data_IF_005732982277
#
_entry.id   IF_005732982277
#
_cell.length_a   1.000
_cell.length_b   1.000
_cell.length_c   1.000
_cell.angle_alpha   90.00
_cell.angle_beta   90.00
_cell.angle_gamma   90.00
#
_symmetry.space_group_name_H-M   'P 1'
#
loop_
_entity.id
_entity.type
_entity.pdbx_description
1 polymer ?
#
# COMPACT_ATOMS: atom_id res chain seq x y z
N UNK A 1 23.45 63.85 -26.60
CA UNK A 1 22.07 63.09 -26.20
C UNK A 1 22.38 61.56 -26.66
N UNK A 2 22.31 60.99 -26.31
CA UNK A 2 22.87 59.73 -26.53
C UNK A 2 20.68 59.16 -27.04
N UNK A 3 20.53 59.28 -27.85
CA UNK A 3 19.20 58.69 -28.53
C UNK A 3 19.35 57.42 -29.57
N UNK A 4 19.39 56.68 -28.16
CA UNK A 4 19.16 55.06 -28.23
C UNK A 4 18.38 54.43 -28.09
N UNK A 5 16.62 55.09 -28.16
CA UNK A 5 15.32 54.40 -28.02
C UNK A 5 14.93 54.41 -29.28
N UNK A 6 15.16 53.61 -30.11
CA UNK A 6 14.85 52.80 -31.13
C UNK A 6 15.12 51.38 -31.33
N UNK A 7 15.72 50.35 -30.33
CA UNK A 7 16.35 49.44 -30.84
C UNK A 7 15.97 48.04 -29.58
N UNK A 8 16.00 48.82 -28.99
CA UNK A 8 15.41 48.10 -27.52
C UNK A 8 14.22 47.02 -26.84
N UNK A 9 13.43 47.68 -28.64
CA UNK A 9 12.27 47.12 -28.55
C UNK A 9 12.31 45.17 -29.39
N UNK A 10 13.25 45.00 -30.28
CA UNK A 10 13.88 44.66 -31.18
C UNK A 10 14.57 43.18 -30.43
N UNK A 11 15.39 43.54 -28.79
CA UNK A 11 16.03 42.72 -27.96
C UNK A 11 15.20 42.27 -26.72
N UNK A 12 14.73 43.11 -26.32
CA UNK A 12 14.22 42.45 -25.00
C UNK A 12 12.18 41.91 -25.64
N UNK A 13 11.94 41.94 -26.24
CA UNK A 13 10.76 41.22 -26.56
C UNK A 13 10.78 39.65 -26.91
N UNK A 14 12.25 39.33 -27.79
CA UNK A 14 12.50 37.77 -27.99
C UNK A 14 12.94 37.41 -26.90
N UNK A 15 13.23 37.79 -26.30
CA UNK A 15 13.63 37.66 -24.56
C UNK A 15 13.04 37.28 -23.71
N UNK A 16 11.67 38.30 -23.43
CA UNK A 16 10.51 37.96 -22.67
C UNK A 16 9.45 37.00 -23.08
N UNK A 17 9.58 36.58 -24.35
CA UNK A 17 8.69 35.56 -24.78
C UNK A 17 9.49 34.22 -25.13
N UNK A 18 10.53 33.82 -24.77
CA UNK A 18 11.95 33.12 -24.38
C UNK A 18 11.66 32.68 -22.98
N UNK A 19 11.76 33.67 -22.36
CA UNK A 19 11.33 33.36 -20.95
C UNK A 19 10.16 32.88 -20.36
N UNK A 20 9.14 33.51 -20.84
CA UNK A 20 7.48 33.10 -20.96
C UNK A 20 7.35 31.68 -21.55
N UNK A 21 8.24 31.44 -22.21
CA UNK A 21 7.87 29.92 -23.59
C UNK A 21 8.80 29.14 -22.32
N UNK A 22 10.13 29.16 -21.78
CA UNK A 22 10.78 28.55 -20.92
C UNK A 22 10.04 27.98 -19.52
N UNK A 23 9.51 29.21 -19.24
CA UNK A 23 8.53 29.04 -17.39
C UNK A 23 7.22 28.69 -18.13
N UNK A 24 6.58 28.59 -19.16
CA UNK A 24 5.56 27.67 -19.76
C UNK A 24 5.92 26.61 -19.48
N UNK A 25 6.79 25.66 -20.50
CA UNK A 25 7.30 24.32 -20.75
C UNK A 25 7.77 24.12 -19.13
N UNK A 26 8.87 24.91 -18.46
CA UNK A 26 8.68 24.37 -17.25
C UNK A 26 7.84 23.91 -15.76
N UNK A 27 6.30 24.60 -16.15
CA UNK A 27 5.34 24.61 -15.82
C UNK A 27 5.00 23.32 -16.12
N UNK A 28 4.43 23.23 -17.66
CA UNK A 28 3.72 21.36 -17.95
C UNK A 28 4.98 20.24 -17.75
N UNK A 29 5.72 20.54 -17.55
CA UNK A 29 6.96 19.26 -17.17
C UNK A 29 6.81 19.34 -15.67
N UNK A 30 6.64 20.78 -15.03
CA UNK A 30 5.95 20.18 -13.34
C UNK A 30 5.13 19.49 -13.47
N UNK A 31 3.76 20.09 -14.28
CA UNK A 31 2.78 19.21 -14.15
C UNK A 31 2.31 17.87 -15.09
N UNK A 32 3.14 17.59 -15.41
CA UNK A 32 2.89 15.93 -16.03
C UNK A 32 3.88 15.29 -15.94
N UNK A 33 5.25 15.67 -15.23
CA UNK A 33 6.21 14.94 -14.22
C UNK A 33 5.57 14.15 -13.29
N UNK A 34 5.57 15.46 -12.06
CA UNK A 34 5.20 15.41 -11.17
C UNK A 34 4.02 14.14 -10.49
N UNK A 35 2.95 14.32 -11.59
CA UNK A 35 2.07 13.25 -10.99
C UNK A 35 2.31 11.69 -10.74
N UNK A 36 3.60 11.64 -12.12
CA UNK A 36 4.07 9.83 -11.65
C UNK A 36 4.43 9.43 -10.97
N UNK A 37 5.52 10.64 -10.95
CA UNK A 37 6.83 10.00 -9.41
C UNK A 37 5.42 10.27 -8.30
N UNK A 38 4.81 11.04 -7.39
CA UNK A 38 3.72 10.73 -6.66
C UNK A 38 2.79 9.09 -6.71
N UNK A 39 2.09 9.21 -7.62
CA UNK A 39 1.18 7.63 -8.11
C UNK A 39 2.72 6.62 -7.78
N UNK A 40 3.88 6.44 -8.37
CA UNK A 40 4.77 5.69 -7.91
C UNK A 40 5.15 5.34 -6.77
N UNK A 41 5.65 6.52 -5.72
CA UNK A 41 5.71 6.27 -4.58
C UNK A 41 4.71 5.97 -3.89
N UNK A 42 3.38 5.85 -4.44
CA UNK A 42 2.07 5.53 -3.74
C UNK A 42 1.96 4.01 -3.80
N UNK A 43 2.55 3.47 -4.82
CA UNK A 43 2.41 2.40 -5.16
C UNK A 43 3.35 1.88 -4.24
N UNK A 44 4.32 2.18 -3.75
CA UNK A 44 5.78 1.43 -3.24
C UNK A 44 5.46 1.51 -2.01
N UNK A 45 4.75 2.08 -1.20
CA UNK A 45 4.34 2.80 0.31
C UNK A 45 2.95 1.39 0.78
N UNK A 46 2.50 1.20 -0.21
CA UNK A 46 1.35 0.33 -0.21
C UNK A 46 1.87 -1.08 -0.65
N UNK A 47 2.61 -1.17 -1.35
CA UNK A 47 3.19 -2.78 -1.54
C UNK A 47 4.49 -2.65 -0.53
N UNK A 48 5.16 -1.82 -0.02
CA UNK A 48 5.85 -2.09 1.70
C UNK A 48 4.58 -2.58 2.67
N UNK A 49 3.39 -1.94 2.99
CA UNK A 49 2.39 -2.06 3.87
C UNK A 49 2.35 -3.85 3.82
N UNK A 50 1.78 -4.02 2.09
CA UNK A 50 1.32 -5.50 2.17
C UNK A 50 2.38 -6.51 2.47
N UNK A 51 3.88 -6.26 2.28
CA UNK A 51 4.34 -7.44 2.54
C UNK A 51 5.23 -7.36 4.03
N UNK A 52 4.82 -5.95 4.87
CA UNK A 52 4.61 -5.95 6.26
C UNK A 52 3.76 -6.48 6.93
N UNK A 53 2.47 -6.49 6.22
CA UNK A 53 1.24 -7.58 6.93
C UNK A 53 1.45 -8.73 6.73
N UNK A 54 2.18 -9.45 5.87
CA UNK A 54 2.53 -10.31 4.98
C UNK A 54 3.28 -10.92 6.15
N UNK A 55 4.34 -10.59 6.16
CA UNK A 55 5.55 -10.71 7.46
C UNK A 55 4.83 -11.30 8.93
N UNK A 56 3.93 -9.86 9.00
CA UNK A 56 3.37 -10.26 10.45
C UNK A 56 2.84 -11.23 10.42
N UNK A 57 1.29 -11.84 9.70
CA UNK A 57 1.20 -12.93 9.33
C UNK A 57 1.78 -14.11 9.71
N UNK A 58 2.64 -13.88 8.85
CA UNK A 58 3.85 -15.52 8.84
C UNK A 58 4.22 -15.73 10.03
N UNK A 59 4.53 -14.76 10.86
CA UNK A 59 5.41 -14.86 12.58
C UNK A 59 4.01 -14.92 12.99
N UNK A 60 3.08 -14.63 13.38
CA UNK A 60 1.86 -15.12 14.12
C UNK A 60 1.47 -16.89 13.78
N UNK A 61 1.21 -17.04 12.79
CA UNK A 61 1.24 -18.46 12.35
C UNK A 61 2.12 -19.05 12.66
N UNK A 62 3.35 -18.50 12.50
CA UNK A 62 5.05 -19.75 13.14
C UNK A 62 4.31 -20.01 14.30
N UNK A 63 4.48 -19.08 15.18
CA UNK A 63 3.79 -19.37 16.39
C UNK A 63 2.44 -19.84 17.04
N UNK A 64 1.56 -20.34 16.32
CA UNK A 64 0.44 -21.08 16.55
C UNK A 64 1.17 -22.52 16.01
N UNK A 65 2.08 -22.74 15.04
CA UNK A 65 2.24 -24.04 15.43
C UNK A 65 3.63 -24.51 16.16
N UNK A 66 4.50 -23.48 16.26
CA UNK A 66 5.58 -24.07 17.51
C UNK A 66 5.35 -23.77 18.80
N UNK A 67 3.92 -22.87 19.13
CA UNK A 67 3.97 -22.69 20.20
C UNK A 67 4.69 -21.09 20.62
N UNK A 68 4.17 -19.96 21.49
CA UNK A 68 4.65 -18.86 21.76
C UNK A 68 5.92 -18.78 22.18
N UNK A 69 6.00 -17.62 21.63
CA UNK A 69 7.60 -17.10 21.41
C UNK A 69 7.85 -15.40 21.82
N UNK A 70 7.81 -14.92 22.61
CA UNK A 70 7.88 -13.40 21.95
C UNK A 70 9.51 -13.18 21.53
N UNK A 71 9.87 -13.82 20.21
CA UNK A 71 10.96 -13.91 20.03
C UNK A 71 11.23 -12.32 19.33
N UNK A 72 12.60 -12.17 18.72
CA UNK A 72 12.81 -10.67 18.19
C UNK A 72 12.02 -10.66 16.92
N UNK A 73 12.19 -11.57 15.91
CA UNK A 73 11.27 -11.39 14.78
C UNK A 73 9.96 -11.49 15.14
N UNK A 74 8.78 -11.73 15.76
CA UNK A 74 8.02 -11.38 15.67
C UNK A 74 7.30 -9.70 16.34
N UNK A 75 8.67 -9.59 17.44
CA UNK A 75 8.36 -7.81 17.73
C UNK A 75 8.91 -7.32 16.52
N UNK A 76 9.42 -7.56 15.84
CA UNK A 76 9.98 -6.90 14.58
C UNK A 76 9.14 -6.64 13.51
N UNK A 77 8.08 -7.77 13.40
CA UNK A 77 7.55 -8.12 12.46
C UNK A 77 6.14 -7.19 12.42
N UNK A 78 5.68 -6.84 14.37
CA UNK A 78 4.36 -6.32 14.27
C UNK A 78 4.66 -4.49 14.61
N UNK A 79 6.36 -4.70 14.85
CA UNK A 79 6.84 -2.67 14.75
C UNK A 79 6.65 -2.23 13.18
N UNK A 80 7.29 -3.19 12.79
CA UNK A 80 6.89 -2.63 11.23
C UNK A 80 5.93 -2.75 10.44
N UNK A 81 4.84 -3.65 10.38
CA UNK A 81 3.95 -3.58 10.29
C UNK A 81 2.39 -2.46 10.69
N UNK A 82 2.97 -1.56 11.72
CA UNK A 82 2.50 -0.91 12.70
C UNK A 82 3.51 0.96 11.77
N UNK A 83 4.09 0.75 11.45
CA UNK A 83 5.12 1.44 11.28
C UNK A 83 5.06 1.81 9.67
N UNK A 84 4.72 0.68 8.69
CA UNK A 84 3.95 0.81 7.23
C UNK A 84 2.67 1.40 7.45
N UNK A 85 1.92 1.23 8.06
CA UNK A 85 0.92 1.62 8.33
C UNK A 85 0.72 3.21 8.93
N UNK A 86 1.46 3.65 9.34
CA UNK A 86 1.48 4.72 9.80
C UNK A 86 2.31 5.58 8.31
N UNK A 87 3.30 5.14 8.20
CA UNK A 87 3.82 5.68 6.47
C UNK A 87 3.42 6.33 5.73
N UNK A 88 1.70 5.06 5.34
CA UNK A 88 1.01 5.26 4.23
C UNK A 88 -0.08 6.05 4.63
N UNK A 89 -0.80 6.20 5.70
CA UNK A 89 -1.65 7.20 6.51
C UNK A 89 -0.86 8.98 5.96
N UNK A 90 0.50 8.92 6.51
CA UNK A 90 1.06 9.99 6.61
C UNK A 90 1.43 10.71 4.69
N UNK A 91 2.07 9.57 4.42
CA UNK A 91 2.34 9.62 2.86
C UNK A 91 0.53 10.24 2.10
N UNK A 92 -0.54 9.57 2.46
CA UNK A 92 -1.85 9.87 1.90
C UNK A 92 -2.12 11.27 2.36
N UNK A 93 -2.51 11.44 3.70
CA UNK A 93 -1.81 12.60 4.29
C UNK A 93 -1.58 13.90 3.44
N UNK A 94 -0.23 13.86 3.26
CA UNK A 94 0.32 14.71 2.29
C UNK A 94 -0.03 15.26 0.75
N UNK A 95 -0.86 13.97 0.55
CA UNK A 95 -1.16 13.89 -0.84
C UNK A 95 -2.85 14.18 -0.97
N UNK A 96 -3.54 14.79 -0.18
CA UNK A 96 -4.66 15.83 0.18
C UNK A 96 -4.71 17.05 0.13
N UNK A 97 -3.36 17.36 0.58
CA UNK A 97 -2.71 18.91 0.76
C UNK A 97 -2.05 19.47 -0.64
N UNK A 98 -2.17 18.24 -1.93
CA UNK A 98 -2.10 18.78 -2.95
C UNK A 98 -3.50 18.74 -3.88
N UNK A 99 -3.46 20.38 -4.20
CA UNK A 99 -4.41 20.58 -5.27
C UNK A 99 -5.01 20.10 -6.47
N UNK A 100 -5.98 19.56 -6.65
CA UNK A 100 -6.62 19.41 -8.55
C UNK A 100 -6.83 18.19 -8.38
N UNK A 101 -6.26 17.36 -8.92
CA UNK A 101 -5.53 16.34 -9.81
C UNK A 101 -5.51 15.13 -9.16
N UNK A 102 -4.37 15.14 -8.22
CA UNK A 102 -4.19 14.57 -7.19
C UNK A 102 -5.27 13.62 -5.98
N UNK A 103 -6.47 14.18 -6.16
CA UNK A 103 -7.63 13.54 -5.09
C UNK A 103 -8.28 12.29 -5.65
N UNK A 104 -7.77 11.80 -7.08
CA UNK A 104 -8.96 10.20 -7.17
C UNK A 104 -7.69 9.13 -6.63
N UNK A 105 -6.31 9.72 -7.02
CA UNK A 105 -5.36 8.31 -6.57
C UNK A 105 -5.54 8.06 -5.04
N UNK A 106 -5.42 9.73 -4.63
CA UNK A 106 -5.94 9.61 -2.85
C UNK A 106 -6.79 8.89 -1.98
N UNK A 107 -8.12 8.94 -3.01
CA UNK A 107 -9.48 8.80 -3.16
C UNK A 107 -9.46 7.10 -2.63
N UNK A 108 -8.85 6.23 -3.80
CA UNK A 108 -8.59 4.93 -3.72
C UNK A 108 -7.04 4.31 -2.41
N UNK A 109 -6.65 5.39 -2.52
CA UNK A 109 -5.55 4.96 -1.39
C UNK A 109 -5.96 5.08 -0.02
N UNK A 110 -6.72 6.17 0.24
CA UNK A 110 -7.88 5.75 1.87
C UNK A 110 -9.05 4.58 1.84
N UNK A 111 -9.46 4.54 0.76
CA UNK A 111 -10.25 2.87 0.80
C UNK A 111 -9.34 1.85 1.26
N UNK A 112 -7.87 1.80 0.81
CA UNK A 112 -6.64 1.05 0.72
C UNK A 112 -6.27 0.68 2.35
N UNK A 113 -6.10 2.16 3.02
CA UNK A 113 -5.18 2.31 4.20
C UNK A 113 -6.82 2.09 4.77
N UNK A 114 -8.00 2.39 5.21
CA UNK A 114 -8.70 1.36 6.20
C UNK A 114 -8.75 -0.21 6.30
N UNK A 115 -8.92 -0.63 4.77
CA UNK A 115 -8.66 -2.15 4.81
C UNK A 115 -7.80 -2.50 5.41
N UNK A 116 -6.27 -1.62 5.36
CA UNK A 116 -5.23 -2.17 5.63
C UNK A 116 -5.35 -2.01 7.26
N UNK A 117 -5.68 -0.96 7.87
CA UNK A 117 -5.71 -0.40 9.17
C UNK A 117 -6.42 -1.72 10.09
N UNK A 118 -7.73 -2.15 8.97
CA UNK A 118 -8.64 -3.40 9.91
C UNK A 118 -8.15 -4.69 9.47
N UNK A 119 -6.96 -4.88 8.48
CA UNK A 119 -6.15 -6.02 8.45
C UNK A 119 -5.66 -6.09 9.60
N UNK A 120 -4.47 -5.22 9.74
CA UNK A 120 -3.90 -5.18 11.03
C UNK A 120 -4.38 -5.60 12.41
N UNK A 121 -5.77 -4.55 12.58
CA UNK A 121 -6.20 -5.00 13.36
C UNK A 121 -6.46 -6.41 14.11
N UNK A 122 -6.91 -7.09 13.13
CA UNK A 122 -7.09 -8.98 12.88
C UNK A 122 -6.13 -9.48 13.33
N UNK A 123 -5.19 -8.68 12.20
CA UNK A 123 -3.51 -9.45 12.65
C UNK A 123 -3.29 -9.51 14.57
N UNK A 124 -3.08 -8.36 15.17
CA UNK A 124 -3.08 -7.69 16.41
C UNK A 124 -3.90 -8.45 17.09
N UNK A 125 -5.41 -8.81 17.11
CA UNK A 125 -6.43 -9.96 17.69
C UNK A 125 -5.52 -10.89 17.92
N UNK A 126 -5.52 -11.66 16.43
CA UNK A 126 -4.79 -12.77 16.46
C UNK A 126 -3.66 -12.86 17.55
N UNK A 127 -2.31 -11.79 16.64
CA UNK A 127 -1.14 -11.78 17.82
C UNK A 127 -1.83 -12.12 18.83
N UNK A 128 -2.87 -11.40 19.53
CA UNK A 128 -2.95 -11.21 21.12
C UNK A 128 -3.17 -12.69 21.54
N UNK A 129 -3.76 -13.40 20.78
CA UNK A 129 -4.83 -14.93 21.60
C UNK A 129 -4.02 -16.18 20.96
N UNK A 130 -2.39 -16.04 19.72
CA UNK A 130 -1.92 -17.49 19.91
C UNK A 130 -1.33 -17.66 20.96
N UNK A 131 -1.32 -17.34 21.95
CA UNK A 131 -0.84 -18.29 22.96
C UNK A 131 -2.06 -19.14 23.81
N UNK A 132 -3.35 -18.93 23.63
CA UNK A 132 -4.43 -19.38 24.36
C UNK A 132 -4.84 -20.69 23.78
N UNK A 133 -4.45 -20.55 21.90
CA UNK A 133 -5.27 -21.80 21.25
C UNK A 133 -4.34 -22.94 20.91
N UNK A 134 -3.66 -23.78 21.76
CA UNK A 134 -2.83 -24.47 21.36
C UNK A 134 -3.90 -25.51 20.69
N UNK A 135 -3.54 -25.47 19.20
CA UNK A 135 -4.68 -25.81 18.30
C UNK A 135 -4.71 -27.72 18.37
N UNK A 136 -5.63 -27.95 18.91
CA UNK A 136 -6.15 -29.47 19.43
C UNK A 136 -6.79 -30.17 18.47
N UNK A 137 -5.68 -30.97 17.35
CA UNK A 137 -6.25 -31.66 16.52
C UNK A 137 -6.83 -30.85 15.54
N UNK A 138 -6.05 -30.84 14.15
CA UNK A 138 -6.46 -30.44 13.10
C UNK A 138 -6.38 -28.51 12.81
N UNK A 139 -5.18 -28.06 12.72
CA UNK A 139 -5.25 -26.56 12.09
C UNK A 139 -4.22 -26.43 11.38
N UNK A 140 -4.50 -27.47 10.38
CA UNK A 140 -3.21 -27.62 9.02
C UNK A 140 -4.16 -26.63 8.20
N UNK A 141 -5.45 -26.87 7.70
CA UNK A 141 -6.02 -25.75 6.68
C UNK A 141 -6.05 -24.53 6.60
N UNK A 142 -6.04 -24.04 8.48
CA UNK A 142 -5.90 -22.65 9.03
C UNK A 142 -4.78 -21.86 8.77
N UNK A 143 -3.41 -23.01 8.57
CA UNK A 143 -2.21 -22.33 8.62
C UNK A 143 -2.29 -22.63 7.26
N UNK A 144 -2.53 -23.40 6.10
CA UNK A 144 -2.44 -23.25 4.79
C UNK A 144 -2.97 -22.27 4.39
N UNK A 145 -3.91 -21.90 4.57
CA UNK A 145 -4.83 -20.70 4.00
C UNK A 145 -4.35 -19.81 4.41
N UNK A 146 -3.76 -19.25 5.52
CA UNK A 146 -2.77 -18.50 6.40
C UNK A 146 -1.67 -17.91 5.41
N UNK A 147 -1.16 -18.77 4.96
CA UNK A 147 0.07 -19.06 4.12
C UNK A 147 -0.24 -18.61 2.77
N UNK A 148 -1.09 -19.11 2.73
CA UNK A 148 -1.95 -18.63 1.14
C UNK A 148 -2.05 -17.50 0.94
N UNK A 149 -2.88 -16.93 1.87
CA UNK A 149 -3.07 -15.17 2.41
C UNK A 149 -1.75 -14.60 2.19
N UNK A 150 -1.11 -14.80 2.88
CA UNK A 150 0.68 -14.21 2.96
C UNK A 150 1.13 -14.15 1.67
N UNK A 151 1.41 -14.91 0.58
CA UNK A 151 1.37 -15.11 -0.54
C UNK A 151 0.92 -14.41 -1.47
N UNK A 152 -0.46 -14.27 -1.04
CA UNK A 152 -1.61 -13.22 -2.01
C UNK A 152 -0.78 -11.99 -1.53
N UNK A 153 -0.74 -11.44 -0.45
CA UNK A 153 -0.78 -10.22 -0.38
C UNK A 153 1.27 -9.77 -0.89
N UNK A 154 1.34 -10.73 -0.83
CA UNK A 154 3.22 -10.89 -1.39
C UNK A 154 3.04 -10.52 -2.79
N UNK A 155 2.57 -11.31 -3.50
CA UNK A 155 2.17 -11.13 -5.15
C UNK A 155 1.30 -9.24 -5.44
N UNK A 156 0.81 -9.51 -4.71
CA UNK A 156 -0.03 -7.62 -5.05
C UNK A 156 1.40 -7.03 -4.56
N UNK A 157 1.99 -7.11 -3.25
CA UNK A 157 3.07 -5.57 -3.19
C UNK A 157 4.11 -5.87 -4.25
N UNK A 158 4.54 -7.33 -5.00
CA UNK A 158 5.21 -7.29 -5.96
C UNK A 158 4.87 -6.87 -7.36
N UNK A 159 3.36 -6.85 -7.96
CA UNK A 159 2.93 -6.01 -8.43
C UNK A 159 3.02 -5.11 -8.91
N UNK A 160 2.75 -3.91 -7.50
CA UNK A 160 2.49 -2.59 -7.37
C UNK A 160 4.24 -2.26 -7.50
N UNK A 161 5.03 -2.63 -6.78
CA UNK A 161 6.53 -2.60 -6.78
C UNK A 161 7.35 -2.57 -7.85
N UNK A 162 6.46 -3.89 -9.26
CA UNK A 162 6.94 -3.81 -10.58
C UNK A 162 6.40 -2.67 -11.33
N UNK A 163 5.07 -2.12 -10.89
CA UNK A 163 4.00 -1.42 -11.81
C UNK A 163 3.41 -2.12 -12.93
N UNK A 164 2.83 -3.61 -12.21
CA UNK A 164 2.44 -4.47 -13.18
C UNK A 164 0.61 -4.17 -12.79
N UNK A 165 -0.13 -4.35 -13.99
CA UNK A 165 -1.53 -4.75 -13.28
C UNK A 165 -1.37 -5.70 -12.51
N UNK A 166 -2.00 -5.19 -11.57
CA UNK A 166 -2.98 -6.75 -10.64
C UNK A 166 -3.92 -7.42 -10.93
N UNK A 167 -3.68 -8.36 -10.96
CA UNK A 167 -5.03 -9.64 -11.27
C UNK A 167 -6.12 -9.46 -10.90
N UNK A 168 -7.02 -8.62 -10.42
CA UNK A 168 -7.89 -8.32 -9.71
C UNK A 168 -9.43 -9.67 -9.83
N UNK A 169 -8.45 -10.69 -10.59
CA UNK A 169 -9.80 -11.86 -10.51
C UNK A 169 -8.74 -13.38 -10.56
N UNK A 170 -7.90 -14.17 -9.30
CA UNK A 170 -7.56 -15.25 -9.70
C UNK A 170 -8.62 -16.06 -8.88
N UNK A 171 -8.40 -17.29 -10.00
CA UNK A 171 -9.50 -18.24 -9.81
C UNK A 171 -9.14 -18.85 -8.65
N UNK A 172 -8.21 -18.35 -7.40
CA UNK A 172 -7.69 -18.95 -6.40
C UNK A 172 -8.64 -18.15 -5.38
N UNK A 173 -9.00 -17.28 -5.57
CA UNK A 173 -9.61 -16.34 -4.86
C UNK A 173 -11.18 -16.27 -4.56
N UNK A 174 -11.40 -17.01 -5.72
CA UNK A 174 -12.75 -17.37 -6.06
C UNK A 174 -13.27 -19.03 -5.59
N UNK A 175 -12.37 -19.46 -5.84
CA UNK A 175 -12.40 -21.20 -4.94
C UNK A 175 -12.15 -20.45 -3.55
N UNK A 176 -11.21 -20.27 -3.10
CA UNK A 176 -11.20 -19.70 -1.71
C UNK A 176 -12.49 -19.46 -0.98
N UNK A 177 -13.15 -18.41 -1.48
CA UNK A 177 -14.33 -17.53 -0.87
C UNK A 177 -15.10 -18.70 -1.08
N UNK A 178 -15.47 -19.60 -2.59
CA UNK A 178 -16.85 -20.74 -2.12
C UNK A 178 -16.59 -21.71 -1.35
N UNK A 179 -15.12 -22.11 -0.51
CA UNK A 179 -14.82 -23.15 0.08
C UNK A 179 -14.89 -22.39 1.73
N UNK A 180 -14.95 -21.03 2.05
CA UNK A 180 -14.88 -20.65 2.91
C UNK A 180 -17.03 -20.20 3.05
N UNK A 181 -17.56 -19.87 1.70
CA UNK A 181 -19.03 -20.40 1.92
C UNK A 181 -19.29 -21.46 2.28
N UNK A 182 -18.55 -22.89 2.15
CA UNK A 182 -19.35 -23.90 2.30
C UNK A 182 -19.33 -24.86 3.66
N UNK A 183 -18.22 -24.27 4.69
CA UNK A 183 -18.08 -24.24 5.63
C UNK A 183 -18.91 -24.54 6.66
N UNK A 184 -19.64 -25.73 6.99
CA UNK A 184 -21.27 -25.84 7.19
C UNK A 184 -21.30 -24.89 8.60
N UNK A 185 -23.03 -24.63 8.53
CA UNK A 185 -23.43 -23.54 10.26
C UNK A 185 -23.57 -24.75 11.19
N UNK A 186 -22.25 -26.11 11.41
CA UNK A 186 -22.66 -26.94 12.33
C UNK A 186 -22.51 -27.19 13.85
N UNK A 187 -22.07 -25.56 14.20
CA UNK A 187 -21.64 -25.31 16.06
C UNK A 187 -22.45 -24.43 16.21
N UNK A 188 -23.73 -23.94 15.64
CA UNK A 188 -24.91 -23.72 16.59
C UNK A 188 -25.93 -24.26 17.50
N UNK A 189 -26.09 -25.69 17.63
CA UNK A 189 -26.84 -26.45 17.65
C UNK A 189 -26.30 -27.71 18.80
N UNK A 190 -25.46 -27.36 19.30
CA UNK A 190 -25.26 -28.18 20.81
C UNK A 190 -24.38 -27.89 21.92
#
# INVERSE_FOLDING_TARGET
CFNQVGDGYGLIVPRLIDTLLGSLIAGLAVFLILPDWQGRRLNRVVANTLSCNSTYLRQIIQQYASGKRDDLAYRLARRNAHNADAALSTTLGNMLMEPGHFRKEADIGFRFLVLSHTLLSYLSGLGAHRGEMLLSEEPRHLLDSAASLAASLDDIALSLTEERPVAIHSDVEEQLASRLEQVPEELDDQ
#
